data_IF_353932695507
#
_entry.id   IF_353932695507
#
_cell.length_a   1.000
_cell.length_b   1.000
_cell.length_c   1.000
_cell.angle_alpha   90.00
_cell.angle_beta   90.00
_cell.angle_gamma   90.00
#
_symmetry.space_group_name_H-M   'P 1'
#
loop_
_entity.id
_entity.type
_entity.pdbx_description
1 polymer ?
#
# COMPACT_ATOMS: atom_id res chain seq x y z
N UNK A 1 28.83 8.37 -31.05
CA UNK A 1 27.52 7.36 -30.62
C UNK A 1 27.17 7.75 -29.32
N UNK A 2 25.94 8.44 -28.98
CA UNK A 2 25.59 9.00 -27.76
C UNK A 2 24.28 8.29 -28.09
N UNK A 3 23.99 7.38 -26.72
CA UNK A 3 23.41 5.77 -26.59
C UNK A 3 21.97 6.72 -25.76
N UNK A 4 21.18 7.33 -26.41
CA UNK A 4 19.92 7.64 -26.63
C UNK A 4 19.46 6.57 -25.11
N UNK A 5 19.64 7.00 -23.75
CA UNK A 5 18.53 6.01 -22.82
C UNK A 5 17.40 7.16 -23.07
N UNK A 6 16.37 6.25 -23.38
CA UNK A 6 14.97 6.62 -23.24
C UNK A 6 14.74 6.51 -22.06
N UNK A 7 14.39 7.08 -20.70
CA UNK A 7 13.98 7.09 -19.48
C UNK A 7 12.60 7.02 -19.88
N UNK A 8 12.15 5.61 -19.89
CA UNK A 8 10.50 5.64 -20.13
C UNK A 8 10.17 6.34 -18.70
N UNK A 9 9.71 7.39 -18.57
CA UNK A 9 9.02 8.29 -17.85
C UNK A 9 7.41 7.46 -17.08
N UNK A 10 7.51 6.93 -15.94
CA UNK A 10 6.80 5.93 -15.38
C UNK A 10 5.33 6.40 -15.41
N UNK A 11 4.37 5.93 -16.25
CA UNK A 11 3.12 6.67 -16.52
C UNK A 11 2.12 5.67 -15.69
N UNK A 12 2.16 5.98 -14.33
CA UNK A 12 1.70 6.09 -13.40
C UNK A 12 -0.13 5.47 -13.36
N UNK A 13 -0.78 6.35 -14.48
CA UNK A 13 -1.97 5.77 -14.89
C UNK A 13 -2.20 4.72 -15.49
N UNK A 14 -1.29 4.45 -16.31
CA UNK A 14 -1.43 3.32 -17.18
C UNK A 14 -1.25 2.22 -15.94
N UNK A 15 0.03 2.12 -15.36
CA UNK A 15 0.35 1.27 -14.17
C UNK A 15 -0.50 1.03 -13.30
N UNK A 16 -1.52 2.30 -12.76
CA UNK A 16 -2.74 1.49 -12.08
C UNK A 16 -3.58 0.89 -12.48
N UNK A 17 -3.76 1.17 -13.44
CA UNK A 17 -4.83 0.18 -14.32
C UNK A 17 -4.49 -1.41 -14.07
N UNK A 18 -2.97 -1.20 -14.70
CA UNK A 18 -2.67 -2.56 -14.72
C UNK A 18 -2.29 -3.45 -13.40
N UNK A 19 -2.19 -2.67 -12.19
CA UNK A 19 -2.49 -3.62 -10.91
C UNK A 19 -3.94 -3.77 -10.57
N UNK A 20 -4.98 -2.77 -10.99
CA UNK A 20 -6.28 -2.49 -10.38
C UNK A 20 -6.78 -4.29 -11.39
N UNK A 21 -6.45 -4.91 -12.50
CA UNK A 21 -6.67 -5.37 -12.94
C UNK A 21 -5.90 -7.36 -12.58
N UNK A 22 -4.92 -6.60 -12.23
CA UNK A 22 -4.32 -8.37 -11.60
C UNK A 22 -4.72 -8.35 -9.88
N UNK A 23 -5.40 -7.08 -9.34
CA UNK A 23 -5.84 -7.44 -7.55
C UNK A 23 -7.01 -7.82 -8.10
N UNK A 24 -8.22 -7.85 -9.07
CA UNK A 24 -9.63 -7.90 -9.59
C UNK A 24 -9.66 -9.45 -9.77
N UNK A 25 -8.10 -9.86 -10.88
CA UNK A 25 -8.08 -11.31 -11.24
C UNK A 25 -7.70 -12.21 -10.49
N UNK A 26 -6.63 -11.88 -9.43
CA UNK A 26 -6.44 -13.16 -8.51
C UNK A 26 -7.34 -13.26 -7.20
N UNK A 27 -8.55 -12.08 -7.44
CA UNK A 27 -9.45 -11.98 -6.35
C UNK A 27 -8.64 -11.43 -4.98
N UNK A 28 -7.79 -10.64 -5.14
CA UNK A 28 -6.91 -10.12 -4.25
C UNK A 28 -8.09 -9.10 -3.20
N UNK A 29 -8.79 -8.13 -4.75
CA UNK A 29 -9.60 -7.13 -3.94
C UNK A 29 -11.06 -8.05 -4.93
N UNK A 30 -12.32 -7.78 -3.91
CA UNK A 30 -13.51 -8.39 -4.42
C UNK A 30 -14.49 -7.26 -4.18
N UNK A 31 -14.93 -7.35 -5.26
CA UNK A 31 -16.46 -6.08 -4.93
C UNK A 31 -17.78 -7.02 -5.20
N UNK A 32 -18.34 -6.46 -4.28
CA UNK A 32 -20.14 -7.42 -3.46
C UNK A 32 -20.70 -5.96 -3.74
N UNK A 33 -21.41 -5.46 -4.53
CA UNK A 33 -21.73 -4.00 -3.61
C UNK A 33 -23.22 -4.91 -3.62
N UNK A 34 -24.03 -6.05 -4.08
CA UNK A 34 -25.63 -6.31 -3.38
C UNK A 34 -25.46 -6.94 -2.66
N UNK A 35 -24.41 -7.56 -2.28
CA UNK A 35 -24.14 -9.03 -0.82
C UNK A 35 -22.95 -8.17 -0.29
N UNK A 36 -22.99 -7.24 0.55
CA UNK A 36 -21.81 -6.58 0.91
C UNK A 36 -21.01 -7.33 2.58
N UNK A 37 -19.51 -7.12 2.80
CA UNK A 37 -19.06 -7.83 3.50
C UNK A 37 -19.25 -7.04 4.52
N UNK A 38 -18.77 -7.89 5.77
CA UNK A 38 -19.44 -6.97 7.54
C UNK A 38 -17.52 -7.06 7.88
N UNK A 39 -16.75 -6.19 7.77
CA UNK A 39 -15.36 -5.71 8.31
C UNK A 39 -15.40 -6.18 9.50
N UNK A 40 -14.09 -6.34 10.28
CA UNK A 40 -13.60 -6.51 11.57
C UNK A 40 -14.75 -5.54 13.00
N UNK A 41 -14.31 -4.13 12.19
CA UNK A 41 -15.21 -3.00 12.58
C UNK A 41 -16.57 -2.65 12.68
N UNK A 42 -17.35 -3.76 12.01
CA UNK A 42 -18.73 -3.85 12.23
C UNK A 42 -19.34 -3.34 11.09
N UNK A 43 -18.71 -2.50 10.05
CA UNK A 43 -18.75 -2.03 8.94
C UNK A 43 -19.13 -2.65 7.66
N UNK A 44 -20.45 -2.32 7.13
CA UNK A 44 -20.75 -3.00 5.87
C UNK A 44 -20.21 -2.58 5.01
N UNK A 45 -19.47 -3.01 3.89
CA UNK A 45 -18.83 -2.43 2.86
C UNK A 45 -18.84 -3.76 1.31
N UNK A 46 -19.01 -2.72 0.31
CA UNK A 46 -19.14 -3.88 -0.89
C UNK A 46 -17.44 -4.05 -1.53
N UNK A 47 -16.75 -3.99 -0.84
CA UNK A 47 -15.70 -4.38 -0.75
C UNK A 47 -14.65 -5.37 -0.43
N UNK A 48 -14.12 -6.26 -0.16
CA UNK A 48 -12.99 -6.79 0.52
C UNK A 48 -11.49 -6.45 -0.44
N UNK A 49 -10.52 -6.61 0.29
CA UNK A 49 -9.12 -6.59 -0.20
C UNK A 49 -8.33 -7.37 0.77
N UNK A 50 -7.54 -8.40 0.60
CA UNK A 50 -6.74 -8.95 0.76
C UNK A 50 -5.25 -9.08 -0.10
N UNK A 51 -4.57 -7.70 -0.34
CA UNK A 51 -3.35 -7.79 -1.16
C UNK A 51 -1.87 -8.56 -0.32
N UNK A 52 -2.29 -9.22 0.46
CA UNK A 52 -1.00 -10.62 0.74
C UNK A 52 -1.47 -11.45 -0.36
N UNK A 53 -2.55 -12.08 -0.93
CA UNK A 53 -2.84 -12.81 -2.58
C UNK A 53 -1.51 -12.84 -3.38
N UNK A 54 -0.81 -11.38 -3.45
CA UNK A 54 -0.38 -10.98 -4.29
C UNK A 54 0.90 -12.20 -4.73
N UNK A 55 1.34 -12.29 -3.36
CA UNK A 55 2.34 -13.55 -2.58
C UNK A 55 2.41 -14.52 -3.38
N UNK A 56 1.12 -15.16 -3.68
CA UNK A 56 1.01 -15.99 -4.26
C UNK A 56 1.18 -15.99 -5.58
N UNK A 57 0.69 -15.48 -6.62
CA UNK A 57 1.11 -15.05 -7.76
C UNK A 57 2.38 -14.67 -8.33
N UNK A 58 3.34 -15.28 -8.52
CA UNK A 58 4.99 -14.85 -8.59
C UNK A 58 4.98 -13.86 -9.93
N UNK A 59 3.86 -14.12 -10.83
CA UNK A 59 4.14 -13.14 -11.98
C UNK A 59 4.19 -11.18 -11.20
N UNK A 60 2.47 -11.75 -10.16
CA UNK A 60 2.10 -10.22 -10.42
C UNK A 60 2.57 -9.72 -8.98
N UNK A 61 3.20 -10.77 -7.76
CA UNK A 61 4.32 -10.24 -7.20
C UNK A 61 5.76 -10.06 -7.77
N UNK A 62 5.89 -10.00 -8.75
CA UNK A 62 6.74 -9.88 -9.22
C UNK A 62 7.08 -8.04 -9.78
N UNK A 63 5.90 -7.71 -10.58
CA UNK A 63 5.26 -6.66 -11.37
C UNK A 63 4.63 -5.72 -9.89
N UNK A 64 4.39 -5.77 -9.00
CA UNK A 64 4.38 -4.94 -8.01
C UNK A 64 5.85 -4.65 -7.15
N UNK A 65 6.47 -5.58 -7.30
CA UNK A 65 8.12 -5.19 -6.76
C UNK A 65 8.88 -4.27 -7.25
N UNK A 66 8.76 -5.05 -8.62
CA UNK A 66 9.36 -3.25 -9.80
C UNK A 66 9.09 -2.20 -9.57
N UNK A 67 7.55 -2.18 -9.56
CA UNK A 67 6.93 -1.01 -9.53
C UNK A 67 7.55 0.12 -8.19
N UNK A 68 7.14 -1.00 -7.36
CA UNK A 68 7.33 -0.16 -5.85
C UNK A 68 9.15 0.15 -5.64
N UNK A 69 10.23 -0.64 -6.39
CA UNK A 69 11.10 -0.03 -6.60
C UNK A 69 11.60 1.10 -7.43
N UNK A 70 11.11 1.13 -8.72
CA UNK A 70 10.90 2.26 -9.19
C UNK A 70 11.25 3.44 -8.97
N UNK A 71 9.20 3.32 -8.27
CA UNK A 71 9.28 4.80 -7.41
C UNK A 71 10.23 4.85 -6.27
N UNK A 72 10.47 4.00 -5.58
CA UNK A 72 11.57 4.09 -4.65
C UNK A 72 12.78 5.29 -5.57
N UNK A 73 13.52 4.44 -6.52
CA UNK A 73 14.80 4.99 -6.64
C UNK A 73 14.24 6.44 -7.13
N UNK A 74 12.74 6.22 -7.81
CA UNK A 74 12.64 8.39 -8.47
C UNK A 74 12.81 9.10 -6.98
N UNK A 75 11.57 8.63 -6.25
CA UNK A 75 11.44 9.56 -5.49
C UNK A 75 12.56 9.31 -4.38
N UNK A 76 12.93 8.83 -3.97
CA UNK A 76 13.92 8.46 -2.46
C UNK A 76 15.16 7.86 -3.03
N UNK A 77 15.82 8.28 -3.79
CA UNK A 77 17.03 7.81 -3.97
C UNK A 77 18.30 8.13 -2.66
N UNK A 78 17.59 8.19 -1.82
CA UNK A 78 18.92 8.15 -0.66
C UNK A 78 18.14 7.23 0.19
N UNK A 79 17.15 6.70 0.05
CA UNK A 79 16.58 5.50 1.05
C UNK A 79 17.91 4.72 1.56
N UNK A 80 17.91 4.20 3.27
CA UNK A 80 19.10 3.37 3.30
C UNK A 80 18.31 1.90 3.87
N UNK A 81 17.44 2.12 3.95
CA UNK A 81 16.56 0.65 4.88
C UNK A 81 14.71 0.73 4.20
N UNK A 82 14.64 -0.39 3.98
CA UNK A 82 13.35 -0.47 3.44
C UNK A 82 12.54 -1.26 5.26
N UNK A 83 11.30 -0.63 5.32
CA UNK A 83 10.50 -0.84 6.32
C UNK A 83 9.33 -1.37 5.80
N UNK A 84 8.65 -2.92 6.23
CA UNK A 84 7.44 -3.38 6.43
C UNK A 84 6.41 -3.14 7.37
N UNK A 85 5.74 -2.81 7.27
CA UNK A 85 4.43 -2.89 8.26
C UNK A 85 3.53 -3.82 8.46
N UNK A 86 3.66 -4.22 9.32
CA UNK A 86 3.22 -5.80 9.33
C UNK A 86 1.60 -5.92 9.81
N UNK A 87 1.12 -6.76 9.04
CA UNK A 87 1.74 -7.93 8.76
C UNK A 87 1.52 -7.51 6.92
N UNK A 88 1.26 -7.76 6.32
CA UNK A 88 0.79 -7.39 4.67
C UNK A 88 2.33 -6.30 4.19
N UNK A 89 2.81 -5.76 5.11
CA UNK A 89 4.11 -5.02 4.33
C UNK A 89 5.71 -5.87 4.44
N UNK A 90 5.32 -6.96 5.72
CA UNK A 90 6.54 -7.59 5.68
C UNK A 90 7.00 -8.79 4.30
N UNK A 91 6.21 -9.22 3.90
CA UNK A 91 6.54 -10.23 2.67
C UNK A 91 7.26 -9.17 1.47
N UNK A 92 6.23 -8.23 1.06
CA UNK A 92 6.57 -7.46 0.04
C UNK A 92 7.96 -6.71 0.26
N UNK A 93 8.00 -6.04 1.73
CA UNK A 93 9.18 -4.90 1.89
C UNK A 93 10.26 -5.67 1.83
N UNK A 94 10.75 -7.08 2.29
CA UNK A 94 11.49 -7.98 2.43
C UNK A 94 11.84 -8.14 0.62
N UNK A 95 11.09 -8.99 -0.01
CA UNK A 95 11.44 -8.08 -1.57
C UNK A 95 11.65 -7.46 -2.06
N UNK A 96 11.45 -6.21 -1.64
CA UNK A 96 12.16 -4.72 -2.27
C UNK A 96 12.99 -4.76 -1.78
N UNK A 97 13.22 -4.55 -0.64
CA UNK A 97 14.55 -4.56 0.30
C UNK A 97 15.98 -5.13 -0.50
N UNK A 98 15.68 -6.88 -0.66
CA UNK A 98 16.54 -7.52 -1.70
C UNK A 98 16.70 -6.88 -3.39
N UNK A 99 15.65 -6.45 -3.99
CA UNK A 99 15.85 -6.40 -5.16
C UNK A 99 16.75 -4.90 -5.56
N UNK A 100 16.66 -3.84 -4.11
CA UNK A 100 17.42 -2.93 -4.26
C UNK A 100 18.92 -2.77 -3.27
N UNK A 101 19.23 -3.98 -2.95
CA UNK A 101 20.50 -4.29 -2.07
C UNK A 101 20.26 -3.48 -1.21
N UNK A 102 19.20 -3.18 0.16
CA UNK A 102 18.87 -2.36 1.55
C UNK A 102 18.61 -3.21 2.20
N UNK A 103 19.29 -3.26 3.34
CA UNK A 103 18.79 -3.87 4.38
C UNK A 103 17.64 -3.45 4.86
N UNK A 104 16.44 -4.81 5.33
CA UNK A 104 14.94 -4.66 5.66
C UNK A 104 14.97 -4.75 7.42
N UNK A 105 14.17 -4.25 7.60
CA UNK A 105 13.09 -3.89 9.23
C UNK A 105 11.70 -4.11 9.27
N UNK A 106 11.26 -4.33 9.84
CA UNK A 106 9.95 -4.32 10.06
C UNK A 106 9.27 -4.19 11.26
N UNK A 107 8.16 -3.13 11.50
CA UNK A 107 7.27 -2.89 12.44
C UNK A 107 6.23 -3.39 12.89
N UNK A 108 5.78 -3.66 14.34
CA UNK A 108 4.61 -4.98 14.67
C UNK A 108 3.71 -4.27 14.76
N UNK A 109 2.56 -4.50 14.71
CA UNK A 109 1.36 -3.92 15.31
C UNK A 109 1.01 -3.61 16.68
N UNK A 110 1.70 -4.65 17.35
CA UNK A 110 1.94 -3.98 18.66
C UNK A 110 3.00 -4.93 19.68
N UNK A 111 3.61 -4.31 20.58
CA UNK A 111 4.24 -4.35 21.37
C UNK A 111 4.64 -6.04 21.82
N UNK A 112 6.03 -7.15 22.24
CA UNK A 112 6.00 -7.90 22.82
C UNK A 112 5.19 -8.01 24.12
N UNK A 113 4.88 -9.07 24.14
CA UNK A 113 4.49 -9.02 26.22
C UNK A 113 5.26 -9.05 27.00
N UNK A 114 6.62 -10.34 25.93
CA UNK A 114 7.59 -10.01 26.75
C UNK A 114 9.34 -9.78 26.79
N UNK A 115 10.02 -9.19 27.30
CA UNK A 115 11.44 -8.10 26.73
C UNK A 115 11.26 -6.63 26.13
N UNK A 116 12.25 -6.21 25.53
CA UNK A 116 12.35 -4.67 25.08
C UNK A 116 11.00 -4.51 24.60
N UNK A 117 10.67 -3.99 25.03
CA UNK A 117 9.23 -3.06 24.26
C UNK A 117 9.24 -2.72 23.13
N UNK A 118 10.28 -3.28 22.31
CA UNK A 118 10.79 -2.63 20.98
C UNK A 118 9.53 -3.31 19.55
N UNK A 119 9.01 -2.34 18.96
CA UNK A 119 7.91 -2.60 17.93
C UNK A 119 8.61 -2.80 16.57
N UNK A 120 9.92 -2.53 16.61
CA UNK A 120 10.92 -2.56 15.17
C UNK A 120 11.66 -3.93 15.32
N UNK A 121 11.55 -4.65 14.26
CA UNK A 121 12.59 -6.14 13.86
C UNK A 121 13.61 -5.80 12.82
N UNK A 122 14.84 -6.18 13.37
CA UNK A 122 15.79 -6.08 12.46
C UNK A 122 16.80 -5.19 13.04
N UNK A 123 17.82 -4.93 12.42
CA UNK A 123 18.94 -4.29 12.73
C UNK A 123 18.58 -2.93 11.90
N UNK A 124 18.92 -1.50 12.78
CA UNK A 124 19.34 -0.14 12.17
C UNK A 124 20.04 0.91 12.95
N UNK A 125 20.22 1.61 12.19
CA UNK A 125 21.31 2.43 13.07
C UNK A 125 20.29 4.16 12.99
N UNK A 126 20.83 4.86 14.18
CA UNK A 126 19.97 6.46 14.29
C UNK A 126 20.48 7.27 13.24
N UNK A 127 19.23 7.85 12.42
CA UNK A 127 19.52 8.63 11.22
C UNK A 127 19.48 8.04 9.94
N UNK A 128 19.66 6.65 9.77
CA UNK A 128 19.37 6.44 8.63
C UNK A 128 18.10 6.72 7.85
N UNK A 129 18.08 7.01 6.42
CA UNK A 129 16.65 7.49 5.71
C UNK A 129 15.77 5.87 5.60
N UNK A 130 14.84 6.36 5.48
CA UNK A 130 13.61 5.04 5.47
C UNK A 130 12.28 5.13 5.00
N UNK A 131 12.38 4.38 3.59
CA UNK A 131 11.21 4.13 3.12
C UNK A 131 10.07 3.20 3.76
N UNK A 132 8.78 3.39 4.21
CA UNK A 132 8.04 2.29 4.53
C UNK A 132 6.90 2.04 3.46
N UNK A 133 7.02 0.44 3.46
CA UNK A 133 6.27 -0.47 2.83
C UNK A 133 4.85 -0.94 3.68
N UNK A 134 3.50 -0.88 3.03
CA UNK A 134 2.33 -1.40 3.31
C UNK A 134 1.57 -2.16 2.13
N UNK A 135 0.63 -3.04 2.58
CA UNK A 135 0.19 -3.57 1.79
C UNK A 135 -1.53 -2.55 1.13
N UNK A 136 -2.22 -1.98 2.51
CA UNK A 136 -3.01 -1.60 2.25
C UNK A 136 -3.52 0.07 3.16
N UNK A 137 -3.85 1.22 2.81
CA UNK A 137 -3.99 2.01 3.11
C UNK A 137 -5.99 2.09 3.29
N UNK A 138 -6.37 1.94 4.17
CA UNK A 138 -7.89 2.35 4.85
C UNK A 138 -7.63 3.81 5.38
N UNK A 139 -7.38 4.21 6.51
CA UNK A 139 -7.59 5.26 7.56
C UNK A 139 -6.38 5.89 7.99
N UNK A 140 -5.18 5.02 7.22
CA UNK A 140 -3.90 5.20 7.21
C UNK A 140 -3.05 5.16 9.16
N UNK A 141 -4.14 4.52 10.30
CA UNK A 141 -3.92 4.96 11.42
C UNK A 141 -2.53 3.60 11.92
N UNK A 142 -2.85 2.52 11.22
CA UNK A 142 -1.91 1.68 11.71
C UNK A 142 -0.67 1.95 10.54
N UNK A 143 -0.64 2.56 9.83
CA UNK A 143 0.45 3.02 8.79
C UNK A 143 1.28 4.28 9.76
N UNK A 144 0.59 4.87 9.75
CA UNK A 144 1.22 6.19 10.90
C UNK A 144 1.57 5.63 12.10
N UNK A 145 1.37 5.04 12.82
CA UNK A 145 2.12 4.21 13.72
C UNK A 145 3.04 3.51 13.96
N UNK A 146 3.55 2.88 12.81
CA UNK A 146 4.81 2.33 12.37
C UNK A 146 5.36 3.65 11.85
N UNK A 147 5.11 5.13 11.25
CA UNK A 147 5.85 5.66 11.31
C UNK A 147 7.05 6.77 12.48
N UNK A 148 5.03 6.48 13.16
CA UNK A 148 5.96 7.05 14.63
C UNK A 148 7.00 6.22 15.20
N UNK A 149 6.69 5.03 14.88
CA UNK A 149 7.60 4.05 15.85
C UNK A 149 9.28 4.17 15.64
N UNK A 150 9.39 4.11 13.79
CA UNK A 150 10.35 4.60 13.17
C UNK A 150 11.09 5.49 13.66
N UNK A 151 10.35 7.21 13.36
CA UNK A 151 10.80 8.12 13.93
C UNK A 151 10.96 8.46 15.33
N UNK A 152 10.52 7.35 16.44
CA UNK A 152 10.84 7.60 18.23
C UNK A 152 12.39 6.93 18.16
N UNK A 153 12.76 6.71 17.31
CA UNK A 153 14.16 5.46 17.16
C UNK A 153 15.40 6.35 16.57
N UNK A 154 14.80 7.36 16.04
CA UNK A 154 15.81 8.80 15.12
C UNK A 154 15.83 7.83 14.03
N UNK A 155 14.89 7.20 13.67
CA UNK A 155 14.83 7.01 11.60
C UNK A 155 14.21 8.01 10.93
N UNK A 156 14.92 8.37 9.72
CA UNK A 156 14.50 9.51 9.05
C UNK A 156 13.17 8.75 8.08
N UNK A 157 12.05 8.89 8.53
CA UNK A 157 10.82 8.71 7.60
C UNK A 157 11.00 9.39 6.02
N UNK A 158 11.44 8.74 5.15
CA UNK A 158 11.25 9.68 3.38
C UNK A 158 9.81 9.94 3.31
N UNK A 159 8.82 8.56 3.07
CA UNK A 159 7.50 8.46 2.82
C UNK A 159 6.98 6.96 2.98
N UNK A 160 6.17 6.77 2.70
CA UNK A 160 5.44 5.40 2.69
C UNK A 160 4.74 5.31 1.43
N UNK A 161 5.14 3.95 0.82
CA UNK A 161 4.42 3.23 -0.64
C UNK A 161 3.31 2.04 -0.08
N UNK A 162 2.15 2.23 -1.08
CA UNK A 162 1.51 1.29 -0.77
C UNK A 162 1.32 0.44 -1.97
N UNK A 163 0.85 -0.85 -1.84
CA UNK A 163 -0.09 -1.81 -3.20
C UNK A 163 -1.61 -1.07 -3.62
N UNK A 164 -2.31 -1.05 -2.44
CA UNK A 164 -3.14 -0.24 -2.89
C UNK A 164 -4.04 0.76 -1.52
N UNK A 165 -4.76 1.74 -2.10
CA UNK A 165 -5.13 2.95 -1.08
C UNK A 165 -6.81 3.16 -1.24
N UNK A 166 -7.83 3.16 -0.28
CA UNK A 166 -9.58 3.70 -0.20
C UNK A 166 -9.13 4.71 -0.39
N UNK A 167 -8.27 5.67 -0.40
CA UNK A 167 -8.04 6.88 -0.60
C UNK A 167 -9.40 7.85 -0.03
N UNK A 168 -9.51 7.25 1.19
CA UNK A 168 -10.54 7.77 2.15
C UNK A 168 -9.46 9.46 2.33
N UNK A 169 -10.74 10.19 2.77
CA UNK A 169 -10.15 12.11 3.34
C UNK A 169 -10.02 11.81 4.22
N UNK A 170 -10.35 11.02 5.44
CA UNK A 170 -9.50 10.48 6.82
C UNK A 170 -8.04 10.13 6.59
N UNK A 171 -7.96 9.47 5.70
CA UNK A 171 -6.10 9.11 5.14
C UNK A 171 -5.58 10.12 5.01
N UNK A 172 -6.38 10.81 4.12
CA UNK A 172 -5.10 12.29 3.82
C UNK A 172 -4.82 12.71 4.53
N UNK A 173 -6.11 13.22 5.28
CA UNK A 173 -5.82 14.02 6.52
C UNK A 173 -4.46 13.74 7.64
N UNK A 174 -5.25 12.01 8.16
CA UNK A 174 -3.69 11.85 8.71
C UNK A 174 -2.45 11.81 8.24
N UNK A 175 -2.35 11.44 6.42
CA UNK A 175 -1.12 11.84 6.50
C UNK A 175 -0.29 13.28 6.38
N UNK A 176 -1.42 14.03 6.20
CA UNK A 176 -0.79 15.43 5.76
C UNK A 176 -0.54 16.12 7.18
N UNK A 177 -1.42 15.64 8.51
CA UNK A 177 -1.05 16.18 9.54
C UNK A 177 0.21 15.73 10.45
N UNK A 178 0.64 14.56 9.92
CA UNK A 178 2.33 13.89 9.92
C UNK A 178 3.08 14.14 8.87
N UNK A 179 2.67 15.16 8.02
CA UNK A 179 3.91 15.77 7.37
C UNK A 179 4.51 14.18 6.65
N UNK A 180 3.78 13.14 6.52
CA UNK A 180 4.65 12.11 6.02
C UNK A 180 3.67 11.80 4.05
N UNK A 181 4.53 12.14 3.61
CA UNK A 181 4.83 11.65 1.63
C UNK A 181 3.72 10.36 1.89
N UNK A 182 2.67 9.92 1.50
CA UNK A 182 2.46 8.57 1.00
C UNK A 182 2.06 8.84 -0.82
N UNK A 183 2.06 7.26 -1.44
CA UNK A 183 2.26 6.86 -2.58
C UNK A 183 1.51 5.77 -3.08
N UNK A 184 0.70 5.11 -3.58
CA UNK A 184 -0.14 3.80 -3.84
C UNK A 184 0.00 3.30 -5.04
N UNK A 185 0.54 2.39 -5.55
CA UNK A 185 0.42 2.03 -6.65
C UNK A 185 -0.81 1.83 -7.27
N UNK A 186 -1.96 1.76 -7.02
CA UNK A 186 -3.60 1.86 -7.13
C UNK A 186 -4.51 2.28 -5.76
N UNK A 187 -5.18 3.05 -6.66
CA UNK A 187 -6.37 3.54 -5.90
C UNK A 187 -7.62 2.95 -6.31
N UNK A 188 -9.07 3.54 -5.30
CA UNK A 188 -10.31 2.55 -5.17
C UNK A 188 -10.81 3.15 -6.34
N UNK A 189 -10.39 4.47 -7.18
CA UNK A 189 -11.44 5.21 -8.29
C UNK A 189 -11.16 4.64 -9.50
N UNK A 190 -9.21 4.31 -9.54
CA UNK A 190 -8.94 3.44 -10.72
C UNK A 190 -9.78 2.22 -10.91
N UNK A 191 -9.55 1.60 -9.36
CA UNK A 191 -10.04 0.11 -9.66
C UNK A 191 -11.26 -0.16 -9.70
N UNK A 192 -12.76 0.51 -9.51
CA UNK A 192 -13.70 0.15 -9.92
C UNK A 192 -14.07 0.52 -11.23
N UNK A 193 -13.34 1.63 -12.47
CA UNK A 193 -13.34 1.91 -13.19
C UNK A 193 -13.00 0.62 -14.18
N UNK A 194 -11.56 0.01 -14.12
CA UNK A 194 -11.02 -0.68 -14.68
C UNK A 194 -11.93 -2.15 -14.62
N UNK A 195 -13.03 -2.00 -13.33
CA UNK A 195 -13.66 -3.53 -12.65
C UNK A 195 -15.03 -3.28 -13.66
N UNK A 196 -15.51 -1.97 -14.14
CA UNK A 196 -16.38 -1.77 -15.09
C UNK A 196 -16.14 -2.09 -16.57
N UNK A 197 -15.01 -1.76 -17.16
CA UNK A 197 -14.36 -1.62 -18.07
C UNK A 197 -14.18 -3.26 -18.48
N UNK A 198 -13.58 -3.97 -17.44
CA UNK A 198 -13.69 -5.80 -17.66
C UNK A 198 -15.07 -6.32 -17.60
N UNK A 199 -16.35 -6.24 -17.42
CA UNK A 199 -16.98 -6.29 -16.97
C UNK A 199 -17.22 -7.21 -15.90
N UNK A 200 -16.31 -6.70 -14.50
CA UNK A 200 -16.42 -7.14 -13.57
C UNK A 200 -17.52 -7.44 -12.63
N UNK A 201 -17.69 -5.86 -13.01
CA UNK A 201 -19.38 -5.08 -12.29
C UNK A 201 -20.02 -4.47 -13.39
N UNK A 202 -21.42 -3.74 -13.63
CA UNK A 202 -22.21 -3.06 -13.96
C UNK A 202 -22.02 -1.64 -13.80
N UNK A 203 -22.85 -0.84 -14.64
CA UNK A 203 -22.79 0.56 -14.25
C UNK A 203 -23.97 0.79 -12.77
N UNK A 204 -24.64 0.20 -12.68
CA UNK A 204 -25.59 0.18 -11.28
C UNK A 204 -24.67 -0.47 -10.05
N UNK A 205 -24.18 -1.26 -9.69
CA UNK A 205 -22.76 -1.65 -9.11
C UNK A 205 -21.90 0.05 -8.93
N UNK A 206 -21.13 0.23 -9.97
CA UNK A 206 -20.12 1.18 -9.58
C UNK A 206 -20.76 2.87 -9.09
N UNK A 207 -21.98 3.06 -9.32
CA UNK A 207 -22.60 3.71 -8.55
C UNK A 207 -23.16 3.67 -7.22
N UNK A 208 -23.22 2.72 -6.58
CA UNK A 208 -23.24 2.21 -5.63
C UNK A 208 -21.64 2.30 -4.87
N UNK A 209 -21.04 1.75 -5.41
CA UNK A 209 -19.71 1.59 -5.03
C UNK A 209 -18.89 3.05 -4.86
N UNK A 210 -19.06 4.12 -5.44
CA UNK A 210 -18.94 5.59 -5.32
C UNK A 210 -19.80 6.26 -4.50
N UNK A 211 -21.27 5.86 -3.79
CA UNK A 211 -21.59 6.45 -2.76
C UNK A 211 -20.90 5.61 -1.38
N UNK A 212 -20.83 4.24 -1.69
CA UNK A 212 -20.22 3.87 -0.58
C UNK A 212 -18.69 4.60 -0.05
N UNK A 213 -17.86 4.92 -1.21
CA UNK A 213 -15.96 5.40 -0.74
C UNK A 213 -16.75 6.91 0.03
N UNK A 214 -17.89 7.66 -0.66
CA UNK A 214 -18.07 9.35 -0.10
C UNK A 214 -18.33 8.94 1.65
N UNK A 215 -18.93 8.01 2.18
CA UNK A 215 -19.53 7.80 3.84
C UNK A 215 -19.84 6.29 3.95
N UNK A 216 -18.06 5.49 4.34
CA UNK A 216 -18.22 4.44 4.52
C UNK A 216 -18.83 4.00 5.74
N UNK A 217 -18.94 4.88 6.86
CA UNK A 217 -19.49 4.52 8.23
C UNK A 217 -20.26 4.69 8.49
N UNK A 218 -21.62 5.00 7.41
CA UNK A 218 -23.08 5.04 7.31
C UNK A 218 -23.40 4.35 6.22
N UNK A 219 -22.80 3.74 5.36
CA UNK A 219 -23.53 3.07 4.08
C UNK A 219 -24.12 1.68 5.08
N UNK A 220 -25.31 1.49 4.63
CA UNK A 220 -26.72 0.24 4.69
C UNK A 220 -26.88 -0.79 3.35
#
# INVERSE_FOLDING_TARGET
>A
MKTLYFCDMINYEEEAKQIANHLLQIKAIILQPNNPFTWASGWKSPIYCDNRKTLSFPKIRTHVRIKICEIIKEKYPHANVIAGVATGGIAIGCLIAEELGLPFIYVRSSNKEHGKKNLIEGYYDSGQSVVVIEDLISSGKSSLAAVRALESEELNVRGLISIFTYGFEEADNNFKEHNCEKTSLCDYSTLIEEALKSNYINQKDLSILKKWRENPKSWS
#
